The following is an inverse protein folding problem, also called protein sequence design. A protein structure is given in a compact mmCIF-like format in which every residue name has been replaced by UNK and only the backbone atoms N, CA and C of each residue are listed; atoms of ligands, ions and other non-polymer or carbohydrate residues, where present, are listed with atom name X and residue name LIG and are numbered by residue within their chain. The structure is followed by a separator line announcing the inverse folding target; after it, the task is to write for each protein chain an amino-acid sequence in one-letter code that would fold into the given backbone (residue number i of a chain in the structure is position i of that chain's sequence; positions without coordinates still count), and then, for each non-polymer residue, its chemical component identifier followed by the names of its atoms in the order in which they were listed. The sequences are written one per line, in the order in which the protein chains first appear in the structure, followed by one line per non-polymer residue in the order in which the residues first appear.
data_IF_121570064350
#
_entry.id   IF_121570064350
#
_cell.length_a   1.000
_cell.length_b   1.000
_cell.length_c   1.000
_cell.angle_alpha   90.00
_cell.angle_beta   90.00
_cell.angle_gamma   90.00
#
_symmetry.space_group_name_H-M   'P 1'
#
loop_
_entity.id
_entity.type
_entity.pdbx_description
1 polymer ?
#
# COMPACT_ATOMS: atom_id res chain seq x y z
N UNK A 1 -25.61 17.31 56.80
CA UNK A 1 -24.00 17.22 56.66
C UNK A 1 -23.54 15.71 56.21
N UNK A 2 -23.05 15.67 55.49
CA UNK A 2 -22.17 16.14 54.04
C UNK A 2 -22.53 14.70 53.05
N UNK A 3 -23.30 15.40 51.82
CA UNK A 3 -23.59 14.75 50.88
C UNK A 3 -22.20 14.78 49.93
N UNK A 4 -21.10 14.20 50.32
CA UNK A 4 -20.22 14.10 49.08
C UNK A 4 -20.61 13.39 47.65
N UNK A 5 -20.63 14.40 46.93
CA UNK A 5 -20.66 13.98 45.48
C UNK A 5 -19.59 13.71 45.09
N UNK A 6 -19.49 12.27 44.62
CA UNK A 6 -18.12 11.46 43.99
C UNK A 6 -18.60 12.28 42.69
N UNK A 7 -17.78 13.09 41.86
CA UNK A 7 -18.05 13.10 40.19
C UNK A 7 -17.12 12.25 40.00
N UNK A 8 -18.30 10.81 39.49
CA UNK A 8 -17.48 9.81 38.34
C UNK A 8 -16.63 10.64 37.10
N UNK A 9 -15.21 10.59 37.11
CA UNK A 9 -15.19 10.78 35.58
C UNK A 9 -15.01 9.56 34.30
N UNK A 10 -16.07 9.56 34.07
CA UNK A 10 -15.42 8.54 32.81
C UNK A 10 -14.35 9.02 32.15
N UNK A 11 -13.42 8.15 32.61
CA UNK A 11 -12.36 8.06 31.71
C UNK A 11 -12.13 7.40 30.25
N UNK A 12 -11.91 7.51 29.52
CA UNK A 12 -11.94 6.59 28.33
C UNK A 12 -11.40 5.18 28.40
N UNK A 13 -11.99 4.18 27.88
CA UNK A 13 -11.60 3.02 27.82
C UNK A 13 -9.76 2.64 26.90
N UNK A 14 -9.08 1.97 27.79
CA UNK A 14 -7.78 1.40 26.74
C UNK A 14 -7.98 1.31 25.42
N UNK A 15 -9.68 0.39 24.96
CA UNK A 15 -9.93 0.12 23.78
C UNK A 15 -10.17 1.85 22.86
N UNK A 16 -10.91 2.61 23.52
CA UNK A 16 -10.89 4.28 22.89
C UNK A 16 -9.93 5.14 22.58
N UNK A 17 -9.21 5.26 23.86
CA UNK A 17 -7.69 5.88 23.61
C UNK A 17 -7.07 4.94 22.83
N UNK A 18 -7.21 3.76 22.39
CA UNK A 18 -6.13 3.02 20.96
C UNK A 18 -7.04 3.50 19.61
N UNK A 19 -8.30 3.83 19.73
CA UNK A 19 -9.21 3.91 18.18
C UNK A 19 -8.77 5.17 17.75
N UNK A 20 -9.36 6.14 18.96
CA UNK A 20 -8.59 7.79 19.03
C UNK A 20 -7.49 8.24 18.40
N UNK A 21 -6.78 7.05 18.57
CA UNK A 21 -4.65 7.27 17.74
C UNK A 21 -4.80 7.36 16.64
N UNK A 22 -4.22 8.66 16.28
CA UNK A 22 -3.82 8.76 14.93
C UNK A 22 -2.70 7.67 14.66
N UNK A 23 -3.03 6.55 14.03
CA UNK A 23 -1.74 5.69 13.28
C UNK A 23 -0.67 6.80 12.68
N UNK A 24 0.24 6.70 12.82
CA UNK A 24 1.70 6.91 12.35
C UNK A 24 2.46 6.20 11.10
N UNK A 25 1.46 6.24 10.16
CA UNK A 25 2.05 5.07 8.91
C UNK A 25 3.35 5.44 8.52
N UNK A 26 3.94 6.06 8.99
CA UNK A 26 5.24 6.45 7.98
C UNK A 26 6.14 5.91 9.13
N UNK A 27 5.83 6.24 10.58
CA UNK A 27 6.60 5.69 11.62
C UNK A 27 6.85 3.98 11.80
N UNK A 28 5.45 3.76 11.41
CA UNK A 28 5.21 1.99 10.97
C UNK A 28 6.09 1.47 9.98
N UNK A 29 6.02 1.84 8.62
CA UNK A 29 7.25 1.82 7.61
C UNK A 29 8.17 2.46 7.59
N UNK A 30 8.72 3.00 9.14
CA UNK A 30 10.25 3.43 9.09
C UNK A 30 10.50 1.74 9.76
N UNK A 31 9.81 1.62 11.12
CA UNK A 31 9.41 0.35 11.67
C UNK A 31 10.68 -0.87 11.03
N UNK A 32 9.35 -1.15 9.88
CA UNK A 32 9.36 -2.21 9.30
C UNK A 32 10.42 -2.31 7.63
N UNK A 33 11.15 -1.20 7.41
CA UNK A 33 11.82 -1.10 6.38
C UNK A 33 13.36 -1.93 6.67
N UNK A 34 13.75 -2.13 7.97
CA UNK A 34 15.17 -2.86 8.14
C UNK A 34 14.40 -4.44 7.98
N UNK A 35 13.55 -4.95 8.01
CA UNK A 35 13.16 -6.47 7.78
C UNK A 35 12.39 -6.71 6.18
N UNK A 36 12.21 -5.57 5.39
CA UNK A 36 11.73 -5.49 4.15
C UNK A 36 12.95 -6.30 3.46
N UNK A 37 12.21 -7.64 2.70
CA UNK A 37 13.17 -8.22 1.81
C UNK A 37 12.51 -7.77 0.47
N UNK A 38 12.19 -7.16 -0.11
CA UNK A 38 11.37 -7.37 -1.42
C UNK A 38 10.52 -5.91 -1.04
N UNK A 39 10.70 -4.84 -1.94
CA UNK A 39 8.90 -4.39 -2.76
C UNK A 39 8.31 -4.99 -3.61
N UNK A 40 7.30 -4.87 -3.56
CA UNK A 40 6.69 -5.58 -5.00
C UNK A 40 5.33 -4.41 -5.70
N UNK A 41 5.57 -3.68 -6.70
CA UNK A 41 4.63 -3.04 -7.26
C UNK A 41 3.43 -3.46 -7.83
N UNK A 42 2.15 -2.78 -7.22
CA UNK A 42 1.13 -3.30 -8.15
C UNK A 42 0.01 -2.71 -8.33
N UNK A 43 -0.68 -2.82 -9.09
CA UNK A 43 -2.21 -1.70 -9.36
C UNK A 43 -3.36 -1.95 -8.50
N UNK A 44 -3.49 -2.60 -7.85
CA UNK A 44 -4.28 -3.25 -6.77
C UNK A 44 -4.16 -4.29 -5.90
N UNK A 45 -4.68 -4.08 -4.72
CA UNK A 45 -4.27 -4.87 -3.77
C UNK A 45 -4.68 -6.58 -4.07
N UNK A 46 -3.95 -7.10 -4.51
CA UNK A 46 -4.19 -8.89 -4.74
C UNK A 46 -4.42 -9.33 -3.32
N UNK A 47 -5.02 -9.35 -2.09
CA UNK A 47 -4.92 -10.34 -0.88
C UNK A 47 -5.13 -11.33 -1.36
N UNK A 48 -4.22 -12.19 -1.33
CA UNK A 48 -4.68 -14.02 -1.48
C UNK A 48 -4.68 -14.39 0.05
N UNK A 49 -5.92 -14.11 0.54
CA UNK A 49 -6.18 -14.92 2.00
C UNK A 49 -6.74 -16.55 1.67
N UNK A 50 -5.75 -17.06 1.68
CA UNK A 50 -5.90 -18.23 2.36
C UNK A 50 -5.14 -18.17 3.80
N UNK A 51 -4.20 -17.53 3.98
CA UNK A 51 -4.23 -17.63 5.89
C UNK A 51 -3.42 -16.32 5.74
N UNK A 52 -3.83 -14.89 5.58
CA UNK A 52 -2.69 -13.86 5.70
C UNK A 52 -2.71 -13.28 7.23
N UNK A 53 -1.51 -13.80 7.12
CA UNK A 53 -0.66 -13.36 8.10
C UNK A 53 -0.05 -11.81 7.58
N UNK A 54 -0.35 -10.91 7.42
CA UNK A 54 0.09 -9.28 7.09
C UNK A 54 0.08 -8.50 8.74
N UNK A 55 1.32 -7.71 8.67
CA UNK A 55 2.10 -7.39 10.00
C UNK A 55 0.85 -6.02 9.81
N UNK A 56 1.20 -4.97 8.47
CA UNK A 56 0.61 -3.97 8.30
C UNK A 56 -0.50 -3.83 7.32
N UNK A 57 -1.82 -3.30 6.59
CA UNK A 57 -2.11 -3.03 6.09
C UNK A 57 -2.53 -1.03 5.89
N UNK A 58 -1.81 -0.48 5.47
CA UNK A 58 -1.95 1.18 5.56
C UNK A 58 -2.39 1.49 3.85
N UNK A 59 -3.74 2.83 4.25
CA UNK A 59 -4.08 3.23 3.12
C UNK A 59 -3.37 4.65 3.61
N UNK A 60 -2.70 4.98 2.25
CA UNK A 60 -1.99 6.25 2.73
C UNK A 60 -2.73 7.51 1.16
N UNK A 61 -2.36 8.33 1.22
CA UNK A 61 -2.59 9.48 0.53
C UNK A 61 -1.82 9.51 -0.52
N UNK A 62 -2.42 10.66 -1.60
CA UNK A 62 -1.56 10.47 -2.91
C UNK A 62 -0.38 11.46 -2.97
N UNK A 63 -0.84 11.94 -2.00
CA UNK A 63 0.11 13.08 -1.08
C UNK A 63 1.88 12.49 -0.14
N UNK A 64 1.09 11.41 0.18
CA UNK A 64 2.75 10.98 1.27
C UNK A 64 3.25 10.02 -0.44
N UNK A 65 2.85 10.32 -1.31
CA UNK A 65 3.11 9.09 -2.82
C UNK A 65 5.11 9.66 -2.86
N UNK A 66 5.74 10.95 -2.71
CA UNK A 66 6.46 11.28 -2.93
C UNK A 66 7.36 10.67 -1.88
N UNK A 67 7.15 10.92 -0.31
CA UNK A 67 8.04 9.92 1.04
C UNK A 67 8.17 9.01 0.64
N UNK A 68 7.17 7.90 0.56
CA UNK A 68 6.90 6.65 -0.36
C UNK A 68 7.56 5.72 -1.32
N UNK A 69 7.63 6.56 -2.12
CA UNK A 69 9.13 6.47 -3.39
C UNK A 69 10.59 6.81 -2.65
N UNK A 70 10.65 7.73 -1.85
CA UNK A 70 12.26 7.89 -1.47
C UNK A 70 12.08 6.74 -0.47
N UNK A 71 10.98 5.96 0.14
CA UNK A 71 11.47 4.99 1.17
C UNK A 71 12.03 3.82 0.40
N UNK A 72 11.35 3.70 -0.79
CA UNK A 72 11.08 2.59 -1.90
C UNK A 72 12.85 2.77 -2.31
N UNK A 73 13.43 3.73 -3.01
CA UNK A 73 14.53 4.30 -3.17
C UNK A 73 15.65 3.85 -2.29
N UNK A 74 15.37 4.35 -0.73
CA UNK A 74 16.40 3.91 0.13
C UNK A 74 16.68 2.39 0.28
N UNK A 75 15.27 1.92 0.48
CA UNK A 75 15.60 0.24 0.43
C UNK A 75 15.98 -0.74 -0.76
N UNK A 76 16.12 0.02 -1.95
CA UNK A 76 16.35 -0.37 -3.08
C UNK A 76 18.40 0.12 -2.97
N UNK A 77 18.62 0.99 -2.58
CA UNK A 77 20.38 1.31 -2.41
C UNK A 77 20.82 0.60 -1.44
N UNK A 78 19.61 0.01 -0.66
CA UNK A 78 20.58 -1.08 0.72
C UNK A 78 20.19 -2.46 -0.08
N UNK A 79 19.81 -2.96 -1.48
CA UNK A 79 19.86 -3.72 -1.89
C UNK A 79 19.01 -4.94 -1.79
N UNK A 80 17.74 -4.22 -1.30
CA UNK A 80 16.30 -4.46 -1.80
C UNK A 80 15.82 -4.72 -2.63
N UNK A 81 15.26 -5.71 -3.19
CA UNK A 81 14.77 -5.73 -4.83
C UNK A 81 13.82 -4.96 -4.86
N UNK A 82 13.22 -4.15 -6.14
CA UNK A 82 11.93 -3.48 -6.21
C UNK A 82 11.74 -4.33 -7.45
N UNK A 83 10.38 -4.75 -7.37
CA UNK A 83 9.73 -5.77 -8.59
C UNK A 83 8.31 -5.02 -9.08
N UNK A 84 8.35 -4.46 -10.34
CA UNK A 84 7.46 -3.87 -10.62
C UNK A 84 6.40 -4.90 -11.75
N UNK A 85 4.68 -5.14 -11.30
CA UNK A 85 3.82 -6.23 -11.82
C UNK A 85 2.83 -5.57 -12.11
N UNK A 86 2.70 -3.90 -12.33
CA UNK A 86 1.93 -3.12 -13.28
C UNK A 86 1.68 -3.30 -14.59
N UNK A 87 0.97 -4.11 -14.76
CA UNK A 87 0.72 -4.36 -16.42
C UNK A 87 0.12 -3.47 -17.93
N UNK A 88 -0.82 -2.51 -16.84
CA UNK A 88 -1.24 -1.25 -17.36
C UNK A 88 -0.85 -0.37 -17.22
N UNK A 89 -0.08 0.30 -18.66
CA UNK A 89 0.94 1.13 -18.59
C UNK A 89 0.42 2.98 -18.28
N UNK A 90 -1.04 2.88 -18.82
CA UNK A 90 -0.83 4.54 -17.77
C UNK A 90 -1.71 4.36 -15.91
N UNK A 91 -1.13 3.23 -15.72
CA UNK A 91 -1.34 2.77 -14.26
C UNK A 91 -0.09 2.97 -13.78
N UNK A 92 0.72 2.10 -14.40
CA UNK A 92 2.23 2.57 -13.96
C UNK A 92 2.44 3.63 -13.79
N UNK A 93 2.67 4.53 -15.19
CA UNK A 93 3.04 6.20 -15.20
C UNK A 93 2.33 6.77 -13.82
N UNK A 94 0.78 6.50 -13.90
CA UNK A 94 0.41 6.92 -12.73
C UNK A 94 1.02 7.20 -11.63
N UNK A 95 1.21 5.82 -11.37
CA UNK A 95 1.79 5.42 -9.80
C UNK A 95 3.64 5.63 -9.54
N UNK A 96 4.54 5.77 -11.07
CA UNK A 96 5.91 6.23 -11.29
C UNK A 96 5.36 7.90 -11.09
N UNK A 97 5.10 8.77 -11.55
CA UNK A 97 4.24 10.17 -11.06
C UNK A 97 3.95 10.24 -9.52
N UNK A 98 2.92 9.29 -9.03
CA UNK A 98 2.98 9.77 -7.75
C UNK A 98 3.89 9.36 -6.75
N UNK A 99 4.79 8.47 -6.74
CA UNK A 99 5.99 7.84 -6.26
C UNK A 99 6.99 8.93 -6.41
N UNK A 100 7.22 9.56 -7.36
CA UNK A 100 8.64 9.94 -7.56
C UNK A 100 9.39 8.92 -8.24
N UNK A 101 9.17 7.75 -8.67
CA UNK A 101 10.39 6.54 -8.79
C UNK A 101 9.59 5.80 -9.73
N UNK A 102 10.89 5.34 -10.92
CA UNK A 102 10.59 4.90 -12.37
C UNK A 102 10.96 3.44 -11.53
N UNK A 103 9.88 2.81 -11.83
CA UNK A 103 10.30 0.91 -11.13
C UNK A 103 10.90 0.12 -12.50
N UNK A 104 12.05 -0.45 -12.56
CA UNK A 104 12.46 -1.60 -12.99
C UNK A 104 11.43 -2.45 -13.57
N UNK A 105 11.33 -2.73 -14.56
CA UNK A 105 10.13 -3.76 -14.74
C UNK A 105 10.75 -5.55 -15.10
N UNK A 106 10.28 -6.39 -14.22
CA UNK A 106 10.64 -7.76 -14.07
C UNK A 106 10.40 -8.60 -14.89
N UNK A 107 11.38 -9.79 -15.51
CA UNK A 107 11.12 -10.40 -16.44
C UNK A 107 10.15 -11.43 -16.04
N UNK A 108 9.21 -11.85 -17.14
CA UNK A 108 8.17 -12.85 -16.78
C UNK A 108 8.52 -14.09 -17.10
N UNK A 109 7.64 -14.81 -16.41
CA UNK A 109 7.89 -16.43 -16.45
C UNK A 109 7.84 -16.80 -18.11
N UNK A 110 7.65 -17.95 -18.22
CA UNK A 110 7.84 -19.10 -19.21
C UNK A 110 6.63 -19.04 -20.55
N UNK A 111 5.93 -18.50 -19.36
CA UNK A 111 4.18 -17.90 -20.00
C UNK A 111 4.26 -16.55 -20.25
N UNK A 112 4.54 -15.76 -20.01
CA UNK A 112 4.39 -14.42 -19.80
C UNK A 112 3.52 -13.72 -19.33
N UNK A 113 3.59 -15.13 -17.80
CA UNK A 113 3.10 -13.98 -16.81
C UNK A 113 4.10 -13.54 -15.83
N UNK A 114 3.81 -12.77 -14.79
CA UNK A 114 4.42 -12.22 -13.78
C UNK A 114 5.39 -14.04 -12.90
N UNK A 115 6.27 -13.83 -12.41
CA UNK A 115 6.85 -15.14 -12.31
C UNK A 115 6.00 -15.56 -10.56
N UNK A 116 5.38 -14.57 -9.98
CA UNK A 116 5.26 -14.51 -8.73
C UNK A 116 3.04 -14.56 -8.21
N UNK A 117 3.18 -15.03 -9.77
CA UNK A 117 1.27 -14.64 -10.01
C UNK A 117 0.86 -16.58 -10.36
N UNK A 118 -0.20 -16.34 -9.13
CA UNK A 118 -1.05 -18.13 -9.01
C UNK A 118 -2.18 -17.76 -9.59
N UNK A 119 -2.61 -18.53 -10.77
CA UNK A 119 -4.18 -18.03 -11.00
C UNK A 119 -4.52 -16.51 -11.40
N UNK A 120 -3.67 -15.86 -11.86
CA UNK A 120 -4.13 -14.06 -11.55
C UNK A 120 -4.08 -13.72 -10.45
N UNK A 121 -3.14 -13.98 -9.27
CA UNK A 121 -3.03 -13.75 -8.13
C UNK A 121 -1.35 -13.63 -7.77
N UNK A 122 -1.47 -12.32 -6.97
CA UNK A 122 -0.31 -12.24 -6.29
C UNK A 122 0.32 -13.11 -5.78
N UNK A 123 1.41 -13.55 -4.92
CA UNK A 123 1.80 -14.47 -3.86
C UNK A 123 2.87 -14.30 -3.43
N UNK A 124 2.12 -13.09 -1.99
CA UNK A 124 3.16 -12.43 -1.29
C UNK A 124 4.19 -13.38 -0.38
N UNK A 125 5.48 -13.49 -0.37
CA UNK A 125 6.93 -13.78 0.34
C UNK A 125 6.55 -12.97 1.78
N UNK A 126 7.36 -13.94 2.76
CA UNK A 126 7.63 -13.18 4.09
C UNK A 126 8.40 -12.13 4.14
N UNK A 127 7.95 -11.19 4.97
CA UNK A 127 8.65 -9.94 4.42
C UNK A 127 8.71 -8.82 3.04
N UNK A 128 7.99 -9.52 2.58
CA UNK A 128 7.90 -8.50 1.48
C UNK A 128 7.36 -7.07 1.91
N UNK A 129 7.47 -5.82 1.44
CA UNK A 129 6.38 -4.62 1.27
C UNK A 129 5.92 -4.63 -0.32
N UNK A 130 4.30 -4.57 -0.32
CA UNK A 130 3.74 -4.03 -1.48
C UNK A 130 3.17 -2.77 -0.93
N UNK A 131 3.57 -2.13 -2.68
CA UNK A 131 2.89 -0.96 -3.10
C UNK A 131 1.99 -1.08 -3.98
N UNK A 132 0.42 -1.06 -3.75
CA UNK A 132 -0.25 -0.71 -4.29
C UNK A 132 -1.21 0.87 -4.80
N UNK A 133 -1.71 1.14 -6.26
CA UNK A 133 -2.06 2.22 -6.23
C UNK A 133 -3.64 1.76 -5.91
N UNK A 134 -4.83 2.49 -5.74
CA UNK A 134 -5.77 1.91 -5.44
C UNK A 134 -6.78 2.94 -5.72
N UNK A 135 -8.01 2.22 -6.90
CA UNK A 135 -9.10 3.10 -7.55
C UNK A 135 -9.89 2.93 -6.13
N UNK A 136 -10.59 3.88 -6.05
CA UNK A 136 -12.06 4.23 -5.18
C UNK A 136 -13.60 4.01 -5.77
N UNK A 137 -13.38 3.64 -6.74
CA UNK A 137 -14.48 3.63 -7.61
C UNK A 137 -14.69 2.22 -8.46
N UNK A 138 -16.12 2.31 -8.81
CA UNK A 138 -15.98 0.72 -9.49
C UNK A 138 -16.11 1.36 -11.17
N UNK A 139 -14.63 0.34 -11.83
CA UNK A 139 -15.00 0.65 -13.04
C UNK A 139 -15.43 -0.74 -14.21
N UNK A 140 -15.88 0.07 -14.93
CA UNK A 140 -16.18 -0.90 -16.18
C UNK A 140 -15.51 -1.96 -16.19
N UNK A 141 -16.16 -3.41 -16.23
CA UNK A 141 -15.53 -4.55 -17.08
C UNK A 141 -15.04 -4.50 -17.85
N UNK A 142 -13.65 -4.72 -18.55
CA UNK A 142 -13.21 -5.50 -20.28
C UNK A 142 -12.24 -3.72 -20.41
N UNK A 143 -13.17 -2.75 -19.79
CA UNK A 143 -12.48 -1.31 -20.44
C UNK A 143 -11.20 -0.71 -19.67
N UNK A 144 -10.03 -0.78 -20.40
CA UNK A 144 -8.90 -0.12 -19.77
C UNK A 144 -8.76 1.62 -19.82
N UNK A 145 -8.65 1.69 -18.52
CA UNK A 145 -8.72 2.91 -17.97
C UNK A 145 -7.44 4.28 -18.95
N UNK A 146 -7.58 5.46 -19.35
CA UNK A 146 -7.15 6.03 -20.39
C UNK A 146 -6.15 6.69 -19.20
N UNK A 147 -4.93 7.40 -19.53
CA UNK A 147 -4.14 8.19 -18.47
C UNK A 147 -4.77 9.46 -18.35
N UNK A 148 -5.66 10.13 -19.17
CA UNK A 148 -6.70 11.02 -18.49
C UNK A 148 -7.58 10.95 -17.74
N UNK A 149 -8.17 9.62 -17.74
CA UNK A 149 -8.73 9.06 -16.45
C UNK A 149 -8.51 9.09 -15.59
N UNK A 150 -7.50 8.21 -15.10
CA UNK A 150 -6.50 8.13 -14.03
C UNK A 150 -6.46 9.47 -13.59
N UNK A 151 -5.98 10.41 -14.21
CA UNK A 151 -5.48 11.61 -13.72
C UNK A 151 -6.51 12.62 -13.40
N UNK A 152 -8.01 12.31 -13.91
CA UNK A 152 -9.49 12.58 -13.60
C UNK A 152 -9.20 12.15 -11.93
N UNK A 153 -9.42 10.54 -11.71
CA UNK A 153 -9.83 10.13 -10.62
C UNK A 153 -8.52 10.14 -9.39
N UNK A 154 -7.35 10.65 -9.76
CA UNK A 154 -6.40 11.41 -8.69
C UNK A 154 -7.44 12.89 -8.45
N UNK A 155 -7.70 13.54 -9.28
CA UNK A 155 -7.38 14.93 -9.02
C UNK A 155 -8.74 14.93 -8.00
N UNK A 156 -9.57 13.77 -8.25
CA UNK A 156 -11.35 13.83 -7.38
C UNK A 156 -10.77 13.31 -6.39
N UNK A 157 -9.57 13.03 -6.10
CA UNK A 157 -9.26 11.90 -4.74
C UNK A 157 -9.85 10.55 -4.50
N UNK A 158 -10.05 10.05 -5.73
CA UNK A 158 -10.33 8.66 -6.09
C UNK A 158 -9.44 7.08 -6.16
N UNK A 159 -8.43 7.88 -5.84
CA UNK A 159 -6.92 7.37 -5.95
C UNK A 159 -6.00 7.61 -5.01
N UNK A 160 -6.03 6.56 -4.03
CA UNK A 160 -5.25 6.39 -2.90
C UNK A 160 -3.91 4.97 -2.68
N UNK A 161 -3.11 5.16 -2.46
CA UNK A 161 -2.08 4.16 -1.96
C UNK A 161 -2.22 3.06 -1.09
N UNK A 162 -2.20 1.65 -0.98
CA UNK A 162 -2.46 0.88 -0.37
C UNK A 162 -0.84 0.16 -0.23
N UNK A 163 -0.25 0.04 1.04
CA UNK A 163 1.03 -0.65 1.41
C UNK A 163 0.61 -1.37 2.25
N UNK A 164 0.95 -2.48 2.40
CA UNK A 164 0.54 -3.63 2.83
C UNK A 164 2.27 -4.43 2.46
N UNK A 165 2.49 -5.01 4.08
CA UNK A 165 3.74 -5.87 4.49
C UNK A 165 3.26 -7.13 5.48
N UNK A 166 3.62 -7.80 4.77
CA UNK A 166 4.21 -9.75 4.51
C UNK A 166 4.57 -10.09 5.69
N UNK A 167 4.04 -10.87 6.70
CA UNK A 167 5.23 -11.23 7.81
C UNK A 167 4.45 -12.92 7.77
#
# INVERSE_FOLDING_TARGET
MESGSETSGEGSTPREEFEGREIDRRGVLEALAPFARRVAVLSVPLMNARVPVFAAALSMSVEDGPWLGDLVRGLASAGVPVENYVVHPPTLAALERILGYEFPVVGRGEDGAPLRFIRGRYVAGHNDLQISLSIGRRIEEGRPLTREEIDGLVREGKVSLTVVYYY
#
